data_IF_472035888277
#
_entry.id   IF_472035888277
#
_cell.length_a   1.000
_cell.length_b   1.000
_cell.length_c   1.000
_cell.angle_alpha   90.00
_cell.angle_beta   90.00
_cell.angle_gamma   90.00
#
_symmetry.space_group_name_H-M   'P 1'
#
loop_
_entity.id
_entity.type
_entity.pdbx_description
1 polymer ?
#
# COMPACT_ATOMS: atom_id res chain seq x y z
N UNK A 1 -16.48 -24.46 18.14
CA UNK A 1 -16.32 -23.13 18.25
C UNK A 1 -17.33 -22.74 16.97
N UNK A 2 -18.07 -21.80 17.06
CA UNK A 2 -18.75 -21.09 16.13
C UNK A 2 -17.84 -20.78 14.28
N UNK A 3 -18.58 -21.16 13.29
CA UNK A 3 -17.80 -21.01 12.11
C UNK A 3 -17.18 -19.47 11.88
N UNK A 4 -18.52 -18.40 12.40
CA UNK A 4 -18.66 -17.15 12.21
C UNK A 4 -17.54 -16.58 13.28
N UNK A 5 -17.48 -16.71 14.12
CA UNK A 5 -17.00 -16.67 15.53
C UNK A 5 -15.11 -16.06 14.56
N UNK A 6 -14.68 -17.39 14.34
CA UNK A 6 -13.89 -17.76 13.79
C UNK A 6 -13.11 -16.93 12.26
N UNK A 7 -14.32 -16.69 11.51
CA UNK A 7 -13.94 -15.70 10.23
C UNK A 7 -14.04 -14.32 11.06
N UNK A 8 -14.90 -13.77 11.84
CA UNK A 8 -14.63 -12.43 12.38
C UNK A 8 -13.17 -12.23 13.08
N UNK A 9 -12.94 -13.62 13.60
CA UNK A 9 -11.02 -13.10 14.01
C UNK A 9 -10.36 -13.02 13.27
N UNK A 10 -10.63 -14.21 12.12
CA UNK A 10 -9.94 -14.01 10.93
C UNK A 10 -9.75 -12.82 10.40
N UNK A 11 -10.87 -11.77 10.08
CA UNK A 11 -10.73 -10.06 9.61
C UNK A 11 -10.26 -9.26 10.22
N UNK A 12 -10.60 -9.80 11.61
CA UNK A 12 -9.54 -8.44 12.82
C UNK A 12 -7.97 -8.84 12.93
N UNK A 13 -7.75 -10.09 12.54
CA UNK A 13 -5.80 -10.45 12.32
C UNK A 13 -5.61 -10.15 11.49
N UNK A 14 -6.58 -10.02 10.05
CA UNK A 14 -6.18 -9.65 8.43
C UNK A 14 -5.76 -7.83 8.59
N UNK A 15 -6.85 -7.12 9.11
CA UNK A 15 -6.65 -5.68 9.67
C UNK A 15 -5.37 -5.29 10.31
N UNK A 16 -4.88 -6.18 11.47
CA UNK A 16 -3.84 -5.80 11.95
C UNK A 16 -2.39 -5.98 11.24
N UNK A 17 -2.57 -7.41 9.83
CA UNK A 17 -1.67 -7.74 9.68
C UNK A 17 -0.98 -6.55 8.42
N UNK A 18 -1.96 -5.81 7.80
CA UNK A 18 -1.89 -4.79 6.67
C UNK A 18 -1.95 -3.78 7.56
N UNK A 19 -2.00 -3.38 8.88
CA UNK A 19 -1.58 -2.25 9.61
C UNK A 19 0.22 -2.50 9.67
N UNK A 20 0.72 -3.53 9.53
CA UNK A 20 2.07 -3.59 10.00
C UNK A 20 2.50 -3.83 8.78
N UNK A 21 2.22 -4.47 7.53
CA UNK A 21 2.53 -4.06 6.04
C UNK A 21 2.61 -2.86 5.54
N UNK A 22 1.79 -1.86 5.79
CA UNK A 22 1.58 -0.61 5.42
C UNK A 22 2.82 0.15 6.28
N UNK A 23 3.19 0.00 7.32
CA UNK A 23 4.23 0.55 8.07
C UNK A 23 5.54 -0.25 7.51
N UNK A 24 5.88 -1.31 6.97
CA UNK A 24 6.57 -1.39 6.42
C UNK A 24 6.76 -1.28 5.11
N UNK A 25 5.79 -1.48 4.07
CA UNK A 25 5.82 -0.14 2.80
C UNK A 25 5.97 1.08 2.96
N UNK A 26 5.39 1.89 4.41
CA UNK A 26 6.46 3.36 4.38
C UNK A 26 7.60 3.53 4.46
N UNK A 27 8.22 2.64 5.41
CA UNK A 27 9.69 2.76 4.87
C UNK A 27 10.57 2.33 4.14
N UNK A 28 9.71 1.29 3.02
CA UNK A 28 10.69 0.71 1.60
C UNK A 28 10.65 2.54 1.19
N UNK A 29 9.35 2.71 1.10
CA UNK A 29 9.37 4.25 0.15
C UNK A 29 10.09 4.83 0.52
N UNK A 30 10.47 5.66 1.76
CA UNK A 30 11.39 6.13 2.40
C UNK A 30 12.75 5.92 2.11
N UNK A 31 13.01 4.59 1.59
CA UNK A 31 14.42 3.95 1.56
C UNK A 31 14.52 3.99 0.27
N UNK A 32 13.62 3.88 -0.80
CA UNK A 32 13.50 4.23 -2.16
C UNK A 32 14.04 5.30 -3.04
N UNK A 33 13.19 6.80 -1.92
CA UNK A 33 13.73 7.97 -2.68
C UNK A 33 15.20 8.52 -2.03
N UNK A 34 15.39 7.43 -0.69
CA UNK A 34 17.18 7.70 -0.87
C UNK A 34 17.80 7.49 -1.97
N UNK A 35 17.89 6.19 -2.01
CA UNK A 35 18.44 5.54 -3.35
C UNK A 35 18.20 6.64 -4.34
N UNK A 36 16.54 7.31 -4.75
CA UNK A 36 16.70 7.77 -6.11
C UNK A 36 17.67 9.31 -5.84
N UNK A 37 17.46 10.13 -4.83
CA UNK A 37 18.48 10.71 -4.02
C UNK A 37 20.25 10.66 -4.80
N UNK A 38 20.41 9.67 -4.04
CA UNK A 38 22.01 8.73 -3.95
C UNK A 38 22.25 8.52 -5.17
N UNK A 39 21.17 8.30 -6.30
CA UNK A 39 21.74 7.74 -7.83
C UNK A 39 22.51 6.19 -7.28
N UNK A 40 21.80 5.54 -6.33
CA UNK A 40 21.88 3.94 -5.84
C UNK A 40 21.16 2.87 -7.00
N UNK A 41 22.21 2.08 -7.87
CA UNK A 41 21.06 1.99 -8.68
C UNK A 41 20.48 0.32 -8.40
N UNK A 42 21.59 0.33 -7.83
CA UNK A 42 21.89 -1.46 -7.48
C UNK A 42 20.68 -1.49 -5.99
N UNK A 43 20.57 -0.68 -5.62
CA UNK A 43 19.94 -0.56 -4.11
C UNK A 43 18.46 -0.05 -4.11
N UNK A 44 18.36 0.77 -5.14
CA UNK A 44 16.91 1.05 -5.51
C UNK A 44 16.33 -0.09 -6.65
N UNK A 45 16.98 -0.72 -7.13
CA UNK A 45 16.66 -2.37 -7.82
C UNK A 45 16.03 -3.42 -6.37
N UNK A 46 16.49 -3.50 -5.40
CA UNK A 46 16.75 -4.08 -4.22
C UNK A 46 15.18 -3.74 -3.78
N UNK A 47 15.49 -2.35 -3.57
CA UNK A 47 14.28 -1.56 -2.82
C UNK A 47 12.72 -1.94 -3.44
N UNK A 48 12.40 -2.03 -4.78
CA UNK A 48 11.52 -1.98 -5.35
C UNK A 48 11.01 -3.23 -5.42
N UNK A 49 12.31 -4.29 -5.65
CA UNK A 49 11.70 -5.87 -5.24
C UNK A 49 10.95 -6.34 -4.33
N UNK A 50 11.41 -5.42 -2.88
CA UNK A 50 10.38 -5.67 -1.92
C UNK A 50 9.86 -5.31 -1.87
N UNK A 51 9.30 -3.90 -2.26
CA UNK A 51 8.09 -3.24 -2.83
C UNK A 51 7.15 -4.00 -3.18
N UNK A 52 7.33 -4.61 -4.78
CA UNK A 52 6.53 -5.69 -5.26
C UNK A 52 5.75 -6.92 -4.33
N UNK A 53 6.75 -7.46 -3.42
CA UNK A 53 6.54 -8.42 -2.68
C UNK A 53 5.48 -8.10 -1.90
N UNK A 54 5.38 -6.67 -1.20
CA UNK A 54 4.52 -6.10 -0.13
C UNK A 54 2.85 -5.96 -0.66
N UNK A 55 3.44 -5.66 -2.40
CA UNK A 55 2.39 -5.03 -2.64
C UNK A 55 0.75 -6.87 -2.81
N UNK A 56 1.79 -7.71 -3.27
CA UNK A 56 1.39 -8.95 -3.27
C UNK A 56 0.52 -9.60 -1.93
N UNK A 57 1.69 -8.79 -0.81
CA UNK A 57 1.02 -9.39 0.48
C UNK A 57 -0.04 -8.72 0.70
N UNK A 58 -0.36 -7.42 0.18
CA UNK A 58 -1.08 -6.55 0.61
C UNK A 58 -2.75 -6.73 -0.28
N UNK A 59 -2.21 -7.36 -1.30
CA UNK A 59 -3.45 -7.56 -2.32
C UNK A 59 -4.13 -9.14 -2.15
N UNK A 60 -3.16 -9.96 -1.47
CA UNK A 60 -3.87 -11.12 -1.01
C UNK A 60 -4.43 -11.08 -0.08
N UNK A 61 -4.27 -9.96 1.02
CA UNK A 61 -4.94 -9.82 2.39
C UNK A 61 -6.25 -9.56 2.62
N UNK A 62 -6.26 -8.47 0.80
CA UNK A 62 -7.68 -7.85 0.81
C UNK A 62 -8.18 -8.63 0.04
N UNK A 63 -7.85 -9.64 -0.65
CA UNK A 63 -8.58 -10.93 -1.36
C UNK A 63 -9.47 -11.75 -0.54
N UNK A 64 -8.33 -11.82 0.79
CA UNK A 64 -9.25 -12.70 2.19
C UNK A 64 -10.39 -12.17 2.40
N UNK A 65 -9.60 -10.33 2.80
CA UNK A 65 -11.26 -9.99 3.61
C UNK A 65 -11.99 -9.97 2.62
N UNK A 66 -12.12 -9.65 1.36
CA UNK A 66 -13.57 -9.56 0.69
C UNK A 66 -14.20 -10.73 0.73
N UNK A 67 -13.39 -12.15 0.94
CA UNK A 67 -13.77 -13.14 0.72
C UNK A 67 -14.23 -13.60 2.24
N UNK A 68 -13.92 -12.93 3.15
CA UNK A 68 -14.41 -13.23 4.40
C UNK A 68 -15.81 -12.73 4.94
N UNK A 69 -15.68 -11.67 4.15
CA UNK A 69 -16.98 -10.42 4.20
C UNK A 69 -18.24 -11.29 3.80
N UNK A 70 -17.89 -11.84 2.43
CA UNK A 70 -18.90 -12.89 1.63
C UNK A 70 -19.23 -13.43 2.00
N UNK A 71 -18.55 -14.35 2.86
CA UNK A 71 -18.81 -15.78 3.79
C UNK A 71 -19.47 -15.40 5.25
N UNK A 72 -19.34 -14.33 5.41
CA UNK A 72 -20.21 -13.96 6.88
C UNK A 72 -21.67 -13.26 5.98
N UNK A 73 -21.95 -12.96 5.02
CA UNK A 73 -23.23 -12.28 4.23
C UNK A 73 -23.07 -11.20 4.47
N UNK A 74 -22.07 -10.47 4.24
CA UNK A 74 -22.53 -9.05 4.38
C UNK A 74 -21.69 -8.58 3.19
N UNK A 75 -21.82 -6.99 2.72
CA UNK A 75 -21.17 -6.30 1.83
C UNK A 75 -19.68 -6.58 1.42
N UNK A 76 -18.55 -6.46 0.83
CA UNK A 76 -17.42 -6.09 0.46
C UNK A 76 -17.51 -5.04 0.62
N UNK A 77 -17.31 -4.21 1.29
CA UNK A 77 -17.49 -2.61 1.44
C UNK A 77 -17.43 -1.95 2.07
N UNK A 78 -17.01 -1.23 2.56
CA UNK A 78 -17.18 -0.22 4.02
C UNK A 78 -18.22 -0.48 4.99
N UNK A 79 -19.67 -0.27 4.45
CA UNK A 79 -20.59 -1.18 5.62
C UNK A 79 -20.72 -2.00 5.68
N UNK A 80 -20.44 -3.34 5.06
CA UNK A 80 -20.37 -4.37 5.46
C UNK A 80 -18.86 -4.40 6.11
N UNK A 81 -17.82 -4.03 6.59
CA UNK A 81 -16.88 -3.99 7.81
C UNK A 81 -17.95 -3.61 9.29
N UNK A 82 -18.76 -2.06 8.86
CA UNK A 82 -19.27 -1.53 9.98
C UNK A 82 -20.32 -2.53 10.43
N UNK A 83 -21.16 -3.16 9.58
CA UNK A 83 -21.96 -4.12 9.99
C UNK A 83 -21.13 -5.56 11.02
N UNK A 84 -19.74 -5.77 10.30
CA UNK A 84 -19.32 -7.10 10.96
C UNK A 84 -18.95 -6.54 12.86
N UNK A 85 -18.22 -5.20 12.75
CA UNK A 85 -17.81 -4.53 14.08
C UNK A 85 -19.03 -4.05 14.81
N UNK A 86 -20.01 -4.36 14.66
CA UNK A 86 -21.42 -4.27 15.08
C UNK A 86 -21.87 -5.31 15.78
N UNK A 87 -21.13 -6.35 15.80
CA UNK A 87 -21.61 -7.28 16.08
C UNK A 87 -20.54 -7.81 17.46
N UNK A 88 -19.62 -7.02 17.39
CA UNK A 88 -18.49 -7.05 18.51
C UNK A 88 -19.01 -5.82 19.81
N UNK A 89 -18.61 -6.40 21.07
CA UNK A 89 -18.66 -5.83 22.41
C UNK A 89 -18.16 -4.72 22.14
N UNK A 90 -18.74 -3.90 23.02
CA UNK A 90 -18.63 -2.40 22.61
C UNK A 90 -16.56 -1.82 22.99
N UNK A 91 -15.38 -2.79 23.67
CA UNK A 91 -14.39 -2.38 23.66
C UNK A 91 -13.57 -3.17 22.18
N UNK A 92 -14.49 -3.92 21.47
CA UNK A 92 -13.55 -4.62 20.66
C UNK A 92 -14.08 -4.09 19.60
N UNK A 93 -15.45 -3.80 19.30
CA UNK A 93 -16.13 -2.40 18.22
C UNK A 93 -14.90 -1.27 18.44
N UNK A 94 -15.35 -0.59 19.17
CA UNK A 94 -14.09 0.40 18.83
C UNK A 94 -12.74 0.37 18.89
N UNK A 95 -12.00 -0.52 19.35
CA UNK A 95 -10.51 -0.89 18.97
C UNK A 95 -10.47 -1.62 17.46
N UNK A 96 -11.09 -2.42 16.77
CA UNK A 96 -11.65 -2.37 15.44
C UNK A 96 -12.02 -0.76 14.65
N UNK A 97 -12.72 -0.29 14.59
CA UNK A 97 -13.22 0.53 14.04
C UNK A 97 -11.96 1.56 14.11
N UNK A 98 -11.44 2.08 15.00
CA UNK A 98 -10.23 2.83 15.20
C UNK A 98 -8.39 2.07 14.57
N UNK A 99 -8.47 0.68 14.59
CA UNK A 99 -7.77 0.19 13.36
C UNK A 99 -8.06 -0.35 12.23
N UNK A 100 -9.16 0.08 11.71
CA UNK A 100 -9.32 0.12 10.22
C UNK A 100 -9.46 1.53 10.09
N UNK A 101 -9.76 2.70 10.53
CA UNK A 101 -9.81 4.41 10.20
C UNK A 101 -8.23 4.08 10.02
N UNK A 102 -6.86 3.71 11.17
CA UNK A 102 -5.44 3.93 10.65
C UNK A 102 -5.20 3.21 9.79
N UNK A 103 -5.53 2.14 9.40
CA UNK A 103 -5.44 1.37 8.12
C UNK A 103 -5.40 2.45 6.31
N UNK A 104 -6.56 2.70 6.61
CA UNK A 104 -7.57 3.52 5.57
C UNK A 104 -6.33 4.67 5.52
N UNK A 105 -6.23 5.55 6.41
CA UNK A 105 -5.07 6.82 6.57
C UNK A 105 -3.66 6.20 5.68
N UNK A 106 -2.99 5.29 6.59
CA UNK A 106 -1.64 4.81 6.10
C UNK A 106 -1.72 4.40 4.89
N UNK A 107 -2.83 3.76 4.28
CA UNK A 107 -2.66 3.32 2.35
C UNK A 107 -3.03 4.68 1.42
N UNK A 108 -3.54 5.58 2.30
CA UNK A 108 -3.95 6.69 1.66
C UNK A 108 -2.34 7.81 1.39
N UNK A 109 -1.61 7.28 2.43
CA UNK A 109 -0.27 8.43 3.08
C UNK A 109 0.66 7.35 2.01
N UNK A 110 1.08 5.81 1.98
CA UNK A 110 1.69 5.20 1.22
C UNK A 110 1.26 5.40 -0.33
N UNK A 111 0.20 5.77 -1.10
CA UNK A 111 -0.01 5.67 -2.31
C UNK A 111 0.43 7.62 -2.79
N UNK A 112 0.56 8.17 -1.60
CA UNK A 112 0.50 9.49 -1.92
C UNK A 112 2.26 9.74 -2.03
N UNK A 113 3.06 9.03 -1.04
CA UNK A 113 3.98 9.03 -1.01
C UNK A 113 5.03 8.31 -1.98
N UNK A 114 4.60 7.38 -2.64
CA UNK A 114 4.61 6.54 -3.91
C UNK A 114 4.32 6.76 -5.57
N UNK A 115 3.24 8.21 -5.28
CA UNK A 115 3.08 8.96 -6.61
C UNK A 115 4.23 9.84 -6.55
N UNK A 116 4.99 11.02 -5.08
CA UNK A 116 5.73 11.56 -4.87
C UNK A 116 7.22 11.08 -5.37
N UNK A 117 7.20 9.73 -5.41
CA UNK A 117 8.55 9.19 -5.49
C UNK A 117 8.69 8.27 -6.92
N UNK A 118 7.37 8.57 -7.99
CA UNK A 118 7.34 8.89 -9.41
C UNK A 118 7.73 9.90 -9.90
N UNK A 119 7.18 11.40 -9.10
CA UNK A 119 7.32 12.51 -9.84
C UNK A 119 8.78 12.69 -9.63
N UNK A 120 9.66 12.12 -8.58
CA UNK A 120 10.96 12.78 -8.49
C UNK A 120 11.57 11.73 -9.64
N UNK A 121 11.59 10.60 -9.82
CA UNK A 121 12.14 10.07 -11.22
C UNK A 121 11.39 10.42 -12.62
N UNK A 122 10.56 11.16 -13.00
CA UNK A 122 10.27 11.76 -14.03
C UNK A 122 11.26 12.85 -14.03
N UNK A 123 10.97 13.90 -12.97
CA UNK A 123 12.05 15.41 -12.99
C UNK A 123 13.72 14.82 -13.19
N UNK A 124 14.08 13.59 -12.62
CA UNK A 124 15.55 13.42 -13.22
C UNK A 124 15.83 12.70 -14.73
N UNK A 125 14.48 12.06 -14.86
CA UNK A 125 14.72 11.73 -15.90
C UNK A 125 14.46 12.97 -17.44
N UNK A 126 13.70 13.78 -16.96
CA UNK A 126 13.43 15.14 -17.81
C UNK A 126 15.09 15.72 -17.73
N UNK A 127 15.12 15.76 -16.36
CA UNK A 127 16.68 16.49 -16.09
C UNK A 127 18.12 16.01 -17.27
N UNK A 128 17.86 14.92 -17.06
CA UNK A 128 18.82 14.05 -17.93
C UNK A 128 19.03 14.13 -19.64
N UNK A 129 17.81 14.33 -20.15
CA UNK A 129 17.65 14.46 -21.28
C UNK A 129 17.63 15.70 -21.59
N UNK A 130 17.68 16.76 -21.53
CA UNK A 130 18.02 18.41 -21.31
C UNK A 130 19.30 18.63 -20.76
N UNK A 131 20.00 17.83 -20.12
CA UNK A 131 21.19 18.25 -19.79
C UNK A 131 22.41 17.50 -20.54
N UNK A 132 21.84 16.16 -21.30
CA UNK A 132 22.80 15.17 -22.31
C UNK A 132 22.32 15.88 -24.05
N UNK A 133 21.47 17.06 -24.09
CA UNK A 133 20.90 17.94 -25.76
C UNK A 133 20.00 16.76 -26.17
N UNK A 134 19.87 15.50 -25.43
CA UNK A 134 18.58 14.72 -26.09
C UNK A 134 17.10 15.19 -26.77
N UNK A 135 17.31 16.70 -26.56
CA UNK A 135 15.96 17.36 -27.43
C UNK A 135 16.87 17.33 -28.81
N UNK A 136 16.12 16.67 -29.67
CA UNK A 136 15.98 17.08 -31.21
C UNK A 136 16.61 18.73 -31.90
N UNK A 137 17.79 18.90 -31.42
CA UNK A 137 18.43 19.77 -32.24
C UNK A 137 19.05 19.00 -33.40
N UNK A 138 18.44 19.09 -34.31
CA UNK A 138 18.69 18.97 -35.92
C UNK A 138 19.79 19.16 -36.00
N UNK A 139 21.03 19.14 -36.19
CA UNK A 139 22.13 20.08 -36.60
C UNK A 139 22.90 19.01 -37.41
N UNK A 140 22.55 17.90 -37.95
CA UNK A 140 23.06 17.23 -39.20
C UNK A 140 21.88 17.26 -40.03
N UNK A 141 21.77 18.10 -40.77
CA UNK A 141 20.97 17.65 -42.58
C UNK A 141 22.06 17.62 -43.66
N UNK A 142 22.26 16.69 -44.37
CA UNK A 142 22.75 16.67 -45.76
C UNK A 142 21.91 17.19 -46.58
#
# INVERSE_FOLDING_TARGET
MSTRLQQVKMLLQGIREDDTLYDGLRNLLEQQRLCMIRRASEELLAVNETIHSHYELLKENSRQRRTLLQLLGVSASRAGMEEVFSWLPAPQKSAARSGWQRLEHKAERCKAYNEKNGDLLIRQYVFIQSFLGTEADFIYQP
#
